data_IF_669684355557
#
_entry.id   IF_669684355557
#
_cell.length_a   1.000
_cell.length_b   1.000
_cell.length_c   1.000
_cell.angle_alpha   90.00
_cell.angle_beta   90.00
_cell.angle_gamma   90.00
#
_symmetry.space_group_name_H-M   'P 1'
#
loop_
_entity.id
_entity.type
_entity.pdbx_description
1 polymer ?
#
# COMPACT_ATOMS: atom_id res chain seq x y z
N UNK A 1 1.54 6.39 -14.65
CA UNK A 1 2.13 4.76 -14.80
C UNK A 1 0.68 3.76 -14.27
N UNK A 2 0.82 2.63 -15.10
CA UNK A 2 0.00 1.53 -14.61
C UNK A 2 0.59 0.36 -14.75
N UNK A 3 0.72 -0.75 -14.27
CA UNK A 3 0.96 -2.13 -14.20
C UNK A 3 0.00 -2.91 -13.94
N UNK A 4 -0.11 -3.82 -15.23
CA UNK A 4 -0.57 -5.38 -15.53
C UNK A 4 0.18 -6.32 -15.47
N UNK A 5 -0.13 -7.20 -14.72
CA UNK A 5 0.70 -8.53 -13.87
C UNK A 5 0.02 -9.67 -14.41
N UNK A 6 0.96 -10.06 -15.13
CA UNK A 6 0.54 -11.86 -15.71
C UNK A 6 1.62 -12.68 -15.24
N UNK A 7 1.68 -13.92 -15.12
CA UNK A 7 1.99 -14.87 -15.09
C UNK A 7 3.97 -15.12 -14.93
N UNK A 8 4.29 -14.35 -15.93
CA UNK A 8 5.99 -14.20 -16.35
C UNK A 8 6.19 -12.84 -17.23
N UNK A 9 5.48 -12.02 -16.73
CA UNK A 9 5.55 -10.49 -17.43
C UNK A 9 4.77 -9.40 -16.18
N UNK A 10 5.61 -8.21 -16.27
CA UNK A 10 4.69 -7.08 -15.91
C UNK A 10 4.60 -6.31 -17.20
N UNK A 11 3.65 -5.78 -17.56
CA UNK A 11 3.33 -4.61 -18.46
C UNK A 11 3.10 -3.28 -17.57
N UNK A 12 4.19 -2.35 -17.89
CA UNK A 12 4.32 -1.27 -17.02
C UNK A 12 4.12 -0.01 -18.83
N UNK A 13 3.00 0.46 -18.44
CA UNK A 13 2.55 2.07 -19.12
C UNK A 13 2.49 2.80 -18.42
N UNK A 14 2.94 4.10 -18.75
CA UNK A 14 2.64 5.11 -18.55
C UNK A 14 2.38 6.74 -19.45
N UNK A 15 1.97 7.07 -19.25
CA UNK A 15 1.15 8.49 -20.21
C UNK A 15 1.38 9.96 -19.42
N UNK A 16 2.23 10.56 -20.35
CA UNK A 16 2.71 11.72 -20.02
C UNK A 16 1.75 13.13 -20.58
N UNK A 17 1.84 14.19 -20.30
CA UNK A 17 1.23 15.36 -20.68
C UNK A 17 2.54 16.34 -20.91
N UNK A 18 3.48 15.90 -20.72
CA UNK A 18 4.71 16.80 -20.58
C UNK A 18 5.09 16.96 -22.21
N UNK A 19 5.51 17.66 -23.05
CA UNK A 19 5.21 17.88 -24.46
C UNK A 19 6.88 16.92 -25.15
N UNK A 20 7.46 16.36 -24.16
CA UNK A 20 9.06 15.72 -24.39
C UNK A 20 9.10 13.97 -23.75
N UNK A 21 8.10 13.84 -23.13
CA UNK A 21 7.38 12.07 -22.81
C UNK A 21 6.13 11.91 -23.40
N UNK A 22 6.49 11.28 -24.72
CA UNK A 22 5.61 9.90 -25.17
C UNK A 22 5.04 8.94 -24.34
N UNK A 23 3.99 8.50 -24.65
CA UNK A 23 3.41 7.39 -23.99
C UNK A 23 4.55 6.53 -23.86
N UNK A 24 4.55 5.44 -23.13
CA UNK A 24 5.37 4.55 -23.06
C UNK A 24 4.69 3.29 -22.73
N UNK A 25 5.11 1.70 -23.36
CA UNK A 25 4.45 0.44 -22.47
C UNK A 25 5.70 -0.43 -22.97
N UNK A 26 6.51 -1.01 -22.00
CA UNK A 26 7.03 -1.96 -21.71
C UNK A 26 7.09 -3.41 -20.82
N UNK A 27 7.35 -4.33 -21.25
CA UNK A 27 7.06 -5.47 -20.96
C UNK A 27 8.54 -5.32 -19.95
N UNK A 28 8.16 -6.49 -18.41
CA UNK A 28 9.72 -6.40 -17.76
C UNK A 28 8.72 -8.38 -17.23
N UNK A 29 10.36 -9.15 -17.41
CA UNK A 29 10.17 -10.40 -17.01
C UNK A 29 10.32 -10.11 -15.52
N UNK A 30 9.02 -10.96 -15.20
CA UNK A 30 8.66 -11.20 -13.77
C UNK A 30 9.15 -12.17 -13.12
N UNK A 31 10.26 -12.24 -12.16
CA UNK A 31 10.61 -13.25 -11.13
C UNK A 31 9.65 -14.03 -10.42
N UNK A 32 10.09 -15.20 -10.33
CA UNK A 32 8.75 -15.99 -9.64
C UNK A 32 9.24 -15.36 -7.77
N UNK A 33 7.40 -15.70 -7.58
CA UNK A 33 7.49 -15.16 -6.07
C UNK A 33 7.88 -13.77 -6.29
N UNK A 34 7.93 -12.88 -7.23
CA UNK A 34 8.42 -11.52 -7.24
C UNK A 34 6.95 -10.63 -6.38
N UNK A 35 7.17 -9.33 -6.61
CA UNK A 35 5.94 -8.47 -6.13
C UNK A 35 6.18 -7.22 -6.33
N UNK A 36 4.90 -6.51 -6.48
CA UNK A 36 5.11 -5.14 -6.63
C UNK A 36 5.07 -4.16 -5.22
N UNK A 37 6.19 -2.98 -5.22
CA UNK A 37 5.75 -2.30 -3.93
C UNK A 37 4.70 -1.48 -3.95
N UNK A 38 4.04 -1.46 -4.99
CA UNK A 38 2.75 -0.54 -4.90
C UNK A 38 1.60 -1.32 -4.78
N UNK A 39 1.93 -2.93 -4.52
CA UNK A 39 0.91 -4.07 -3.97
C UNK A 39 1.27 -4.45 -2.60
N UNK A 40 1.97 -3.77 -1.51
CA UNK A 40 2.70 -3.69 -0.18
C UNK A 40 1.34 -3.81 0.79
N UNK A 41 0.35 -2.87 0.45
CA UNK A 41 -0.96 -2.49 0.99
C UNK A 41 -1.76 -3.80 0.57
N UNK A 42 -1.94 -4.48 -0.24
CA UNK A 42 -3.25 -5.53 -0.54
C UNK A 42 -2.35 -6.76 0.24
N UNK A 43 -1.10 -6.86 0.31
CA UNK A 43 0.30 -7.87 0.87
C UNK A 43 -0.02 -8.24 1.86
N UNK A 44 0.03 -6.60 3.17
CA UNK A 44 0.00 -6.58 4.50
C UNK A 44 -1.20 -8.04 4.50
N UNK A 45 -2.44 -7.20 3.79
CA UNK A 45 -3.81 -7.92 4.23
C UNK A 45 -4.45 -9.68 3.81
N UNK A 46 -2.93 -10.20 3.29
CA UNK A 46 -3.12 -11.21 3.12
C UNK A 46 -3.46 -11.66 1.18
N UNK A 47 -3.82 -10.86 0.53
CA UNK A 47 -4.42 -10.78 -1.10
C UNK A 47 -3.29 -10.82 -1.90
N UNK A 48 -2.27 -10.60 -1.70
CA UNK A 48 -0.94 -10.87 -2.53
C UNK A 48 0.16 -12.08 -1.62
N UNK A 49 0.63 -12.85 -2.75
CA UNK A 49 1.96 -13.52 -2.55
C UNK A 49 3.16 -13.46 -2.62
N UNK A 50 4.27 -13.40 -2.35
CA UNK A 50 4.64 -14.08 -1.33
C UNK A 50 4.59 -13.90 -0.15
N UNK A 51 4.07 -14.06 1.08
CA UNK A 51 3.53 -14.13 2.55
C UNK A 51 4.15 -14.80 3.69
N UNK A 52 5.20 -14.35 4.41
CA UNK A 52 5.71 -15.39 5.69
C UNK A 52 4.98 -15.41 6.43
N UNK A 53 5.09 -16.88 7.06
CA UNK A 53 4.54 -17.02 8.07
C UNK A 53 5.24 -16.29 9.66
N UNK A 54 3.96 -16.79 10.59
CA UNK A 54 4.42 -15.94 11.95
C UNK A 54 6.10 -16.26 12.00
N UNK A 55 6.43 -15.22 12.54
CA UNK A 55 8.36 -15.36 12.83
C UNK A 55 9.03 -15.28 11.71
N UNK A 56 8.34 -15.67 10.24
CA UNK A 56 9.32 -15.97 9.29
C UNK A 56 9.60 -14.48 8.61
N UNK A 57 10.70 -14.94 7.85
CA UNK A 57 11.69 -13.29 7.10
C UNK A 57 11.82 -13.94 5.49
N UNK A 58 11.57 -13.64 4.69
CA UNK A 58 11.73 -14.03 3.19
C UNK A 58 12.51 -12.93 2.71
N UNK A 59 13.09 -13.37 1.17
CA UNK A 59 13.54 -12.63 0.58
C UNK A 59 12.78 -12.62 -0.59
N UNK A 60 11.99 -11.52 -1.00
CA UNK A 60 11.86 -11.11 -2.51
C UNK A 60 12.20 -10.43 -3.75
N UNK A 61 11.94 -10.40 -4.83
CA UNK A 61 11.86 -9.74 -5.86
C UNK A 61 11.14 -8.59 -5.88
N UNK A 62 11.50 -7.36 -5.83
CA UNK A 62 10.00 -6.44 -5.10
C UNK A 62 10.53 -5.48 -6.56
N UNK A 63 9.33 -5.16 -7.76
CA UNK A 63 9.50 -3.58 -8.67
C UNK A 63 9.16 -2.55 -7.66
N UNK A 64 10.05 -1.45 -8.07
CA UNK A 64 9.85 -0.74 -7.04
C UNK A 64 8.69 0.44 -7.79
N UNK A 65 8.41 0.80 -7.04
CA UNK A 65 6.74 1.99 -6.76
C UNK A 65 6.81 2.59 -8.34
N UNK A 66 6.33 2.67 -8.94
CA UNK A 66 5.41 2.96 -10.29
C UNK A 66 5.60 4.69 -9.98
N UNK A 67 4.71 4.99 -8.50
CA UNK A 67 4.97 6.42 -8.13
C UNK A 67 6.21 6.73 -7.55
N UNK A 68 6.99 6.43 -7.06
CA UNK A 68 8.43 7.32 -6.71
C UNK A 68 9.09 7.42 -8.00
N UNK A 69 9.17 5.78 -8.87
CA UNK A 69 9.50 6.20 -10.12
C UNK A 69 9.27 7.46 -10.89
N UNK A 70 8.16 7.83 -11.12
CA UNK A 70 7.50 8.69 -11.54
C UNK A 70 8.20 10.12 -11.06
N UNK A 71 7.52 10.64 -9.49
CA UNK A 71 8.25 11.48 -8.98
C UNK A 71 9.94 11.72 -8.81
N UNK A 72 10.40 10.78 -9.33
CA UNK A 72 11.81 10.91 -9.44
C UNK A 72 12.63 10.65 -10.48
N UNK A 73 11.85 10.70 -12.05
CA UNK A 73 12.59 10.23 -13.05
C UNK A 73 13.56 9.19 -12.98
N UNK A 74 13.01 8.29 -12.24
CA UNK A 74 14.11 7.17 -12.32
C UNK A 74 13.21 5.76 -12.97
N UNK A 75 13.94 4.60 -13.60
CA UNK A 75 12.86 3.86 -14.19
C UNK A 75 12.53 3.00 -13.24
N UNK A 76 12.05 2.06 -13.06
CA UNK A 76 11.09 0.75 -12.68
C UNK A 76 12.72 -0.41 -12.57
N UNK A 77 12.70 -0.98 -11.78
CA UNK A 77 13.42 -1.92 -11.65
C UNK A 77 13.08 -2.85 -10.63
N UNK A 78 13.45 -4.32 -11.03
CA UNK A 78 13.73 -5.26 -9.79
C UNK A 78 14.69 -5.41 -8.23
N UNK A 79 14.23 -4.48 -7.77
CA UNK A 79 15.02 -4.54 -6.36
C UNK A 79 14.87 -5.82 -5.47
N UNK A 80 15.77 -6.17 -4.50
CA UNK A 80 15.84 -7.04 -3.49
C UNK A 80 15.06 -6.37 -2.59
N UNK A 81 14.53 -6.86 -1.54
CA UNK A 81 13.68 -6.67 -0.64
C UNK A 81 13.49 -7.83 0.76
N UNK A 82 13.26 -7.94 1.58
CA UNK A 82 13.03 -8.49 2.34
C UNK A 82 11.10 -8.45 3.30
N UNK A 83 10.89 -9.63 3.71
CA UNK A 83 9.30 -9.40 4.21
C UNK A 83 9.42 -10.12 5.17
N UNK A 84 9.13 -9.67 6.33
CA UNK A 84 8.85 -10.23 7.90
C UNK A 84 7.61 -9.91 8.30
N UNK A 85 6.86 -11.19 8.98
CA UNK A 85 5.74 -11.16 9.85
C UNK A 85 6.10 -11.34 11.27
N UNK A 86 5.77 -10.71 12.00
CA UNK A 86 6.26 -10.82 13.98
C UNK A 86 5.93 -12.60 13.82
N UNK A 87 6.12 -12.95 15.15
CA UNK A 87 6.03 -13.92 15.72
C UNK A 87 4.50 -14.24 16.65
N UNK A 88 4.44 -12.39 17.02
CA UNK A 88 2.92 -13.04 17.80
C UNK A 88 2.51 -11.16 17.65
N UNK A 89 1.18 -11.44 18.52
CA UNK A 89 0.10 -9.91 17.94
C UNK A 89 0.51 -9.06 19.48
N UNK A 90 0.31 -7.81 19.09
CA UNK A 90 0.61 -7.04 20.12
C UNK A 90 -1.06 -5.87 19.84
N UNK A 91 -1.30 -5.33 21.13
CA UNK A 91 -2.69 -4.56 21.01
C UNK A 91 -1.80 -2.89 20.84
N UNK A 92 -2.71 -2.35 19.77
CA UNK A 92 -2.43 -1.39 18.99
C UNK A 92 -3.77 -0.32 19.75
N UNK A 93 -3.51 1.42 20.04
CA UNK A 93 -4.38 2.21 20.02
C UNK A 93 -4.30 3.24 18.74
N UNK A 94 -5.41 3.10 18.00
CA UNK A 94 -5.23 4.16 17.29
C UNK A 94 -6.60 5.24 17.53
N UNK A 95 -7.06 6.42 16.78
CA UNK A 95 -8.38 6.70 16.91
C UNK A 95 -9.44 6.24 16.53
N UNK A 96 -9.32 5.22 15.72
CA UNK A 96 -10.45 4.13 15.59
C UNK A 96 -11.08 3.07 16.69
N UNK A 97 -10.12 2.89 17.78
CA UNK A 97 -10.39 2.06 18.44
C UNK A 97 -8.89 1.59 19.11
N UNK A 98 -8.98 0.23 19.91
CA UNK A 98 -7.76 -0.82 20.70
C UNK A 98 -7.86 -2.02 19.45
N UNK A 99 -6.74 -2.30 19.28
CA UNK A 99 -6.67 -3.38 18.11
C UNK A 99 -5.99 -4.20 18.37
N UNK A 100 -5.90 -5.70 18.13
CA UNK A 100 -5.09 -6.67 18.27
C UNK A 100 -4.26 -6.81 16.76
N UNK A 101 -3.51 -6.48 16.87
CA UNK A 101 -2.69 -6.75 15.29
C UNK A 101 -1.59 -7.21 15.31
N UNK A 102 -1.52 -8.09 13.80
CA UNK A 102 0.21 -8.79 13.08
C UNK A 102 1.20 -7.66 12.64
N UNK A 103 2.22 -7.78 13.10
CA UNK A 103 2.90 -6.64 12.44
C UNK A 103 3.84 -7.38 11.57
N UNK A 104 3.54 -6.50 10.27
CA UNK A 104 4.09 -7.32 8.98
C UNK A 104 5.21 -5.84 8.63
N UNK A 105 6.85 -6.26 7.94
CA UNK A 105 7.19 -5.42 7.63
C UNK A 105 8.10 -5.76 6.30
N UNK A 106 8.17 -4.62 5.64
CA UNK A 106 8.77 -5.32 4.02
C UNK A 106 9.90 -3.73 3.44
N UNK A 107 10.76 -4.64 3.64
CA UNK A 107 11.97 -3.60 3.84
C UNK A 107 12.42 -3.93 2.16
N UNK A 108 12.84 -2.57 1.51
CA UNK A 108 12.96 -2.57 0.01
C UNK A 108 14.55 -2.01 -0.58
N UNK A 109 15.10 -2.52 -0.99
CA UNK A 109 16.18 -2.13 -1.82
C UNK A 109 16.20 -1.08 -2.62
N UNK A 110 16.71 -0.18 -2.64
CA UNK A 110 17.06 0.77 -3.70
C UNK A 110 18.30 1.87 -3.83
N UNK A 111 18.27 2.43 -4.98
CA UNK A 111 20.04 3.39 -5.37
C UNK A 111 19.90 4.72 -4.58
N UNK A 112 18.62 4.90 -4.15
CA UNK A 112 18.88 6.42 -3.03
C UNK A 112 19.01 5.72 -1.81
N UNK A 113 19.17 4.74 -0.93
CA UNK A 113 18.62 3.96 -0.18
C UNK A 113 17.69 2.87 0.37
N UNK A 114 17.44 2.48 1.52
CA UNK A 114 15.97 1.16 1.60
C UNK A 114 15.01 1.90 2.02
N UNK A 115 13.91 1.56 1.44
CA UNK A 115 12.45 2.12 2.24
C UNK A 115 12.41 0.44 3.36
N UNK A 116 11.65 0.99 4.05
CA UNK A 116 10.93 -0.04 5.26
C UNK A 116 9.71 0.69 5.42
N UNK A 117 8.91 0.02 4.95
CA UNK A 117 7.54 -0.42 5.12
C UNK A 117 7.34 -1.11 6.67
N UNK A 118 6.12 -1.13 7.73
CA UNK A 118 5.61 -1.23 8.65
C UNK A 118 4.11 -0.99 8.45
N UNK A 119 3.67 -2.32 9.06
CA UNK A 119 1.87 -2.04 8.42
C UNK A 119 1.58 -3.07 10.01
N UNK A 120 0.84 -2.89 11.11
CA UNK A 120 0.00 -3.70 11.59
C UNK A 120 -1.48 -3.25 11.42
N UNK A 121 -1.73 -5.34 11.05
CA UNK A 121 -2.86 -5.45 10.33
C UNK A 121 -3.65 -6.00 11.61
N UNK A 122 -4.90 -6.07 11.48
CA UNK A 122 -6.24 -6.77 12.27
C UNK A 122 -5.82 -8.18 12.05
N UNK A 123 -5.84 -8.66 13.56
CA UNK A 123 -5.90 -10.71 13.69
C UNK A 123 -6.43 -11.11 13.43
N UNK A 124 -7.58 -10.55 13.22
CA UNK A 124 -9.51 -11.13 12.77
C UNK A 124 -9.28 -10.91 11.71
N UNK A 125 -10.20 -11.51 10.91
CA UNK A 125 -11.04 -10.74 9.86
C UNK A 125 -12.38 -9.63 10.21
N UNK A 126 -11.99 -8.48 9.26
CA UNK A 126 -11.32 -8.50 7.99
C UNK A 126 -10.16 -8.13 7.91
N UNK A 127 -8.91 -8.48 8.49
CA UNK A 127 -7.44 -7.92 8.33
C UNK A 127 -7.44 -6.35 7.96
N UNK A 128 -7.68 -5.70 8.62
CA UNK A 128 -7.68 -4.16 8.19
C UNK A 128 -6.75 -4.02 8.67
N UNK A 129 -6.08 -2.93 7.70
CA UNK A 129 -4.60 -2.15 8.36
C UNK A 129 -5.02 -1.10 9.17
N UNK A 130 -4.21 -1.19 10.18
CA UNK A 130 -4.68 -0.12 11.60
C UNK A 130 -3.97 0.96 11.26
N UNK A 131 -2.42 0.73 11.10
CA UNK A 131 -1.82 1.95 10.82
C UNK A 131 -0.88 1.21 9.82
N UNK A 132 -0.45 1.82 9.02
CA UNK A 132 1.12 1.75 8.48
C UNK A 132 2.25 3.12 8.34
N UNK A 133 3.37 2.93 8.24
CA UNK A 133 4.32 3.87 8.60
C UNK A 133 5.52 3.51 7.34
N UNK A 134 6.05 4.27 6.73
CA UNK A 134 7.26 3.94 5.45
C UNK A 134 8.60 5.17 6.62
N UNK A 135 9.68 4.68 6.43
CA UNK A 135 10.86 4.96 6.36
C UNK A 135 11.27 6.59 6.14
N UNK A 136 10.40 6.97 5.17
CA UNK A 136 10.87 8.46 4.62
C UNK A 136 9.80 9.17 5.36
N UNK A 137 9.35 9.05 6.66
CA UNK A 137 8.23 10.14 7.23
C UNK A 137 6.65 9.92 7.31
N UNK A 138 6.52 8.92 6.46
CA UNK A 138 4.81 8.30 6.26
C UNK A 138 4.37 7.79 7.32
N UNK A 139 3.33 8.13 8.14
CA UNK A 139 2.76 7.75 9.63
C UNK A 139 0.99 7.56 9.04
N UNK A 140 0.00 6.86 8.73
CA UNK A 140 -1.29 6.41 8.57
C UNK A 140 -1.85 5.99 9.27
N UNK A 141 -2.63 6.14 10.10
CA UNK A 141 -3.48 5.42 11.44
C UNK A 141 -5.29 5.80 10.78
N UNK A 142 -5.96 4.60 11.58
CA UNK A 142 -6.98 4.74 11.31
C UNK A 142 -8.26 5.18 11.65
N UNK A 143 -8.71 5.91 11.44
CA UNK A 143 -9.45 6.73 11.90
C UNK A 143 -10.98 6.31 12.36
N UNK A 144 -10.87 5.81 11.62
CA UNK A 144 -12.30 4.68 11.78
C UNK A 144 -13.04 4.35 10.76
N UNK A 145 -14.06 3.41 10.62
CA UNK A 145 -14.59 2.74 9.33
C UNK A 145 -16.12 2.44 10.04
N UNK A 146 -16.81 2.41 8.62
CA UNK A 146 -18.01 2.08 8.74
C UNK A 146 -18.35 1.26 7.47
N UNK A 147 -19.89 0.47 7.49
CA UNK A 147 -19.98 -0.49 6.26
C UNK A 147 -21.28 0.09 5.80
N UNK A 148 -21.47 1.01 4.65
CA UNK A 148 -22.61 1.36 4.09
C UNK A 148 -22.61 1.25 2.71
N UNK A 149 -23.74 1.27 2.03
CA UNK A 149 -24.16 1.14 0.55
C UNK A 149 -23.57 2.58 -0.39
N UNK A 150 -22.13 2.95 0.02
CA UNK A 150 -22.11 4.18 -0.46
C UNK A 150 -22.03 4.86 -2.20
N UNK A 151 -22.39 3.63 -2.31
CA UNK A 151 -22.72 3.82 -3.98
C UNK A 151 -23.90 4.82 -4.29
N UNK A 152 -24.89 4.68 -2.98
CA UNK A 152 -26.33 5.06 -3.34
C UNK A 152 -26.17 6.44 -2.41
N UNK A 153 -25.15 6.77 -1.66
CA UNK A 153 -25.02 7.75 -1.20
C UNK A 153 -24.43 9.29 -1.45
N UNK A 154 -24.51 9.79 -2.99
CA UNK A 154 -23.57 10.21 -3.87
C UNK A 154 -24.25 11.28 -3.77
N UNK A 155 -25.28 12.25 -2.86
CA UNK A 155 -26.26 13.18 -2.55
C UNK A 155 -25.48 14.25 -1.36
N UNK A 156 -25.69 15.40 -1.42
CA UNK A 156 -25.46 16.25 -0.61
C UNK A 156 -26.10 15.57 1.52
N UNK A 157 -27.11 15.04 0.76
CA UNK A 157 -28.06 15.10 2.75
C UNK A 157 -27.11 13.56 2.90
N UNK A 158 -25.91 13.36 2.60
CA UNK A 158 -24.76 12.15 2.98
C UNK A 158 -23.63 12.80 3.94
N UNK A 159 -23.51 13.92 3.57
CA UNK A 159 -21.96 14.43 4.10
C UNK A 159 -21.82 14.22 5.52
N UNK A 160 -22.79 14.23 6.14
CA UNK A 160 -23.06 13.08 7.50
C UNK A 160 -22.60 12.10 7.84
N UNK A 161 -21.90 11.25 6.74
CA UNK A 161 -21.63 9.49 6.83
C UNK A 161 -20.05 9.80 7.64
N UNK A 162 -19.52 11.20 7.49
CA UNK A 162 -18.07 11.69 7.93
C UNK A 162 -18.18 11.73 9.25
N UNK A 163 -19.45 11.78 9.75
CA UNK A 163 -19.56 12.25 11.41
C UNK A 163 -19.57 11.15 12.03
N UNK A 164 -20.08 10.48 11.28
CA UNK A 164 -20.53 8.60 11.89
C UNK A 164 -19.07 8.14 12.22
N UNK A 165 -18.50 8.30 11.57
CA UNK A 165 -16.82 8.06 11.50
C UNK A 165 -16.11 8.83 12.66
N UNK A 166 -16.63 9.93 13.51
CA UNK A 166 -16.38 11.01 14.62
C UNK A 166 -14.96 11.90 13.73
N UNK A 167 -15.38 12.12 12.29
CA UNK A 167 -14.69 13.16 11.78
C UNK A 167 -15.52 14.58 11.52
N UNK A 168 -15.12 15.58 11.35
CA UNK A 168 -15.54 16.68 10.77
C UNK A 168 -15.47 16.66 9.55
N UNK A 169 -16.42 17.24 8.73
CA UNK A 169 -16.52 17.43 7.65
C UNK A 169 -15.24 18.33 7.02
N UNK A 170 -14.56 18.28 5.76
CA UNK A 170 -14.20 19.72 5.57
C UNK A 170 -14.78 20.65 4.84
N UNK A 171 -14.56 22.32 5.37
CA UNK A 171 -15.37 23.38 5.01
C UNK A 171 -14.83 23.33 3.51
N UNK A 172 -16.13 23.70 2.16
CA UNK A 172 -15.72 23.57 0.97
C UNK A 172 -14.67 24.96 0.82
N UNK A 173 -13.54 24.57 0.01
CA UNK A 173 -12.89 25.26 -1.02
C UNK A 173 -13.31 26.71 -1.46
N UNK A 174 -13.34 27.80 -0.86
CA UNK A 174 -13.47 29.04 -1.23
C UNK A 174 -13.05 29.04 -2.43
N UNK A 175 -13.53 29.02 -3.86
CA UNK A 175 -13.14 29.38 -4.68
C UNK A 175 -11.63 30.83 -4.80
#
# INVERSE_FOLDING_TARGET
AQALVDPGTVQVTSHSYFEKEADASRDLARPDGALLEDALLPWARGMVRPRPAAGETIEARILSSLELARLRHEPEAWLLGTLHRSGGTETLEVPAGSFVVDVLTAEVAGGSGSRTWTFWVEHDAPHRIIRWTRSDGVDARLLGTAREAYWNENAERYRQAVEALGLSPRPPRTP
#
